data_IF_623181136190
#
_entry.id   IF_623181136190
#
_cell.length_a   1.000
_cell.length_b   1.000
_cell.length_c   1.000
_cell.angle_alpha   90.00
_cell.angle_beta   90.00
_cell.angle_gamma   90.00
#
_symmetry.space_group_name_H-M   'P 1'
#
loop_
_entity.id
_entity.type
_entity.pdbx_description
1 polymer ?
#
# COMPACT_ATOMS: atom_id res chain seq x y z
N UNK A 1 -8.02 -10.20 17.27
CA UNK A 1 -6.92 -9.32 16.83
C UNK A 1 -7.02 -9.38 15.10
N UNK A 2 -6.95 -7.72 14.70
CA UNK A 2 -6.64 -7.67 13.21
C UNK A 2 -5.07 -7.61 13.48
N UNK A 3 -4.38 -8.34 12.45
CA UNK A 3 -3.06 -8.27 12.46
C UNK A 3 -2.56 -6.64 11.53
N UNK A 4 -1.37 -6.36 11.64
CA UNK A 4 -0.95 -5.02 11.51
C UNK A 4 -1.27 -4.83 9.80
N UNK A 5 -1.04 -6.35 8.90
CA UNK A 5 -1.23 -6.52 7.92
C UNK A 5 -2.06 -6.63 7.17
N UNK A 6 -3.01 -7.05 8.08
CA UNK A 6 -4.67 -7.31 7.37
C UNK A 6 -5.53 -5.70 7.44
N UNK A 7 -4.71 -4.89 7.88
CA UNK A 7 -5.05 -3.20 7.85
C UNK A 7 -4.50 -3.05 7.15
N UNK A 8 -3.38 -2.89 6.91
CA UNK A 8 -2.76 -2.23 5.48
C UNK A 8 -3.00 -2.81 4.04
N UNK A 9 -3.47 -4.36 4.10
CA UNK A 9 -4.13 -4.58 2.61
C UNK A 9 -5.59 -4.15 2.89
N UNK A 10 -6.25 -3.71 3.94
CA UNK A 10 -7.41 -3.05 3.53
C UNK A 10 -7.19 -1.67 2.57
N UNK A 11 -5.94 -1.02 3.27
CA UNK A 11 -5.99 0.42 3.15
C UNK A 11 -5.60 0.39 1.85
N UNK A 12 -4.47 -0.69 1.21
CA UNK A 12 -4.46 -0.96 -0.35
C UNK A 12 -5.18 -1.17 -0.99
N UNK A 13 -6.03 -1.67 -0.62
CA UNK A 13 -6.93 -2.62 -1.55
C UNK A 13 -8.51 -1.63 -1.97
N UNK A 14 -8.39 -0.36 -0.88
CA UNK A 14 -9.51 0.33 -1.01
C UNK A 14 -8.79 1.50 -1.88
N UNK A 15 -7.44 1.77 -1.94
CA UNK A 15 -6.50 2.73 -2.82
C UNK A 15 -6.24 1.96 -4.50
N UNK A 16 -6.76 1.00 -4.88
CA UNK A 16 -6.24 -0.32 -6.16
C UNK A 16 -6.46 0.76 -7.45
N UNK A 17 -7.47 1.62 -7.55
CA UNK A 17 -7.78 2.56 -8.49
C UNK A 17 -7.45 3.47 -8.87
N UNK A 18 -6.36 4.36 -7.71
CA UNK A 18 -5.27 5.23 -7.66
C UNK A 18 -3.66 4.52 -7.70
N UNK A 19 -3.72 3.51 -8.32
CA UNK A 19 -2.33 2.86 -8.26
C UNK A 19 -2.42 1.67 -9.56
N UNK A 20 -1.37 1.77 -10.74
CA UNK A 20 -1.09 1.19 -11.66
C UNK A 20 -1.06 -0.10 -10.85
N UNK A 21 -0.87 -1.44 -11.65
CA UNK A 21 -0.83 -2.73 -11.49
C UNK A 21 0.31 -3.23 -10.83
N UNK A 22 1.58 -2.70 -11.25
CA UNK A 22 2.96 -2.60 -10.53
C UNK A 22 3.06 -2.14 -9.78
N UNK A 23 2.58 -0.66 -9.02
CA UNK A 23 2.64 -0.35 -7.94
C UNK A 23 1.85 -0.65 -6.71
N UNK A 24 0.82 -1.21 -7.35
CA UNK A 24 0.12 -2.16 -6.53
C UNK A 24 0.30 -3.57 -5.86
N UNK A 25 1.34 -3.82 -7.11
CA UNK A 25 2.38 -5.10 -6.50
C UNK A 25 3.41 -5.12 -5.83
N UNK A 26 3.81 -4.10 -6.08
CA UNK A 26 5.32 -3.72 -5.55
C UNK A 26 4.77 -3.16 -3.77
N UNK A 27 3.89 -2.31 -3.49
CA UNK A 27 3.65 -2.24 -2.06
C UNK A 27 3.00 -3.36 -1.72
N UNK A 28 2.38 -4.22 -1.89
CA UNK A 28 1.92 -5.37 -1.31
C UNK A 28 3.28 -6.18 -1.22
N UNK A 29 4.02 -6.58 -1.98
CA UNK A 29 4.86 -7.46 -2.20
C UNK A 29 6.12 -6.83 -0.88
N UNK A 30 5.90 -5.69 -0.26
CA UNK A 30 6.94 -4.90 0.74
C UNK A 30 5.96 -5.47 2.20
N UNK A 31 4.89 -5.28 1.75
CA UNK A 31 3.91 -5.54 2.97
C UNK A 31 4.09 -6.94 3.43
N UNK A 32 3.76 -7.60 2.98
CA UNK A 32 4.20 -9.16 2.32
C UNK A 32 5.65 -9.59 2.98
N UNK A 33 6.68 -9.04 2.78
CA UNK A 33 7.85 -9.04 3.24
C UNK A 33 8.19 -8.69 4.92
N UNK A 34 7.40 -8.16 5.35
CA UNK A 34 7.29 -7.78 6.85
C UNK A 34 7.71 -6.23 6.61
N UNK A 35 7.91 -5.69 5.55
CA UNK A 35 7.96 -3.89 5.77
C UNK A 35 6.76 -3.43 5.50
N UNK A 36 6.05 -3.24 6.48
CA UNK A 36 4.71 -2.59 6.59
C UNK A 36 5.03 -1.00 6.46
N UNK A 37 5.93 -0.72 7.62
CA UNK A 37 6.17 0.88 7.55
C UNK A 37 6.90 1.78 5.93
N UNK A 38 7.66 0.76 5.39
CA UNK A 38 8.43 1.06 4.10
C UNK A 38 6.58 0.76 2.73
N UNK A 39 5.84 0.27 2.86
CA UNK A 39 4.94 0.03 2.33
C UNK A 39 3.42 0.94 2.60
N UNK A 40 3.36 1.64 3.86
CA UNK A 40 3.32 2.77 4.27
C UNK A 40 3.01 3.78 3.77
N UNK A 41 4.56 4.40 4.03
CA UNK A 41 5.27 5.02 3.21
C UNK A 41 5.05 5.31 1.89
N UNK A 42 5.38 4.41 0.89
CA UNK A 42 5.16 4.09 -0.55
C UNK A 42 3.92 4.59 -0.96
N UNK A 43 2.78 3.92 -0.61
CA UNK A 43 1.48 4.30 -0.53
C UNK A 43 1.52 5.82 -0.86
N UNK A 44 1.22 6.40 1.14
CA UNK A 44 1.30 7.39 1.14
C UNK A 44 1.84 8.86 -0.33
N UNK A 45 3.21 8.23 -0.52
CA UNK A 45 4.30 9.24 -1.51
C UNK A 45 2.77 8.79 -3.38
N UNK A 46 2.45 7.70 -2.92
CA UNK A 46 2.09 7.84 -4.54
C UNK A 46 0.33 8.42 -4.86
N UNK A 47 0.09 8.19 -3.26
CA UNK A 47 -1.43 9.08 -3.46
C UNK A 47 -1.10 10.76 -3.42
N UNK A 48 -0.39 10.98 -2.88
CA UNK A 48 0.35 12.72 -2.88
C UNK A 48 0.24 12.93 -4.20
N UNK A 49 1.01 12.33 -5.12
CA UNK A 49 1.48 12.58 -6.63
C UNK A 49 -0.03 12.33 -7.52
N UNK A 50 -1.08 11.90 -7.26
CA UNK A 50 -2.24 11.60 -8.02
C UNK A 50 -2.90 12.65 -7.69
N UNK A 51 -3.03 13.40 -6.24
CA UNK A 51 -4.28 14.36 -5.99
C UNK A 51 -3.64 15.74 -5.91
N UNK A 52 -1.86 15.87 -5.71
CA UNK A 52 -1.30 17.17 -6.27
C UNK A 52 -1.31 17.80 -7.52
#
# INVERSE_FOLDING_TARGET
MKTELTDFMKKLKANKRNLSTQQFRTIKGQAFAGDIAGAEKGLHKLLERRCG
#
